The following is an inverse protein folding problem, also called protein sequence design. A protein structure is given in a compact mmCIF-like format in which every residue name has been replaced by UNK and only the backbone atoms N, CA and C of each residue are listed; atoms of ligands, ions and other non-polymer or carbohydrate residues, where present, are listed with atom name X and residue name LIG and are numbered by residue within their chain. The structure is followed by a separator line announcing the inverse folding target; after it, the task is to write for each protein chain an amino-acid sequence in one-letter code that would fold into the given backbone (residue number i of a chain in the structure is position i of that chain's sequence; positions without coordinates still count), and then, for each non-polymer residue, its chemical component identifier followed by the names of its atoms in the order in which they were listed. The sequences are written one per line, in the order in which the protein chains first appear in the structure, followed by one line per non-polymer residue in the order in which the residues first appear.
data_IF_356068309494
#
_entry.id   IF_356068309494
#
_cell.length_a   1.000
_cell.length_b   1.000
_cell.length_c   1.000
_cell.angle_alpha   90.00
_cell.angle_beta   90.00
_cell.angle_gamma   90.00
#
_symmetry.space_group_name_H-M   'P 1'
#
loop_
_entity.id
_entity.type
_entity.pdbx_description
1 polymer ?
#
# COMPACT_ATOMS: atom_id res chain seq x y z
N UNK A 1 14.10 5.52 10.02
CA UNK A 1 12.92 5.09 10.86
C UNK A 1 11.58 5.02 10.71
N UNK A 2 10.51 4.43 11.20
CA UNK A 2 9.30 4.14 10.95
C UNK A 2 8.59 4.08 12.50
N UNK A 3 7.57 4.94 12.36
CA UNK A 3 6.16 4.81 13.03
C UNK A 3 5.21 4.16 12.52
N UNK A 4 4.44 3.44 13.63
CA UNK A 4 3.24 3.18 13.58
C UNK A 4 2.14 3.97 14.32
N UNK A 5 0.92 4.22 13.76
CA UNK A 5 0.19 4.91 14.24
C UNK A 5 -1.31 4.57 13.86
N UNK A 6 -2.23 3.99 15.23
CA UNK A 6 -3.20 3.06 14.74
C UNK A 6 -4.31 4.25 15.33
N UNK A 7 -5.28 3.90 14.74
CA UNK A 7 -6.71 4.30 14.65
C UNK A 7 -7.91 3.72 14.85
N UNK A 8 -8.94 3.35 15.47
CA UNK A 8 -9.89 2.47 15.27
C UNK A 8 -10.11 1.27 14.51
N UNK A 9 -9.62 1.60 13.23
CA UNK A 9 -9.70 0.65 11.81
C UNK A 9 -8.62 0.78 11.16
N UNK A 10 -7.62 2.04 11.15
CA UNK A 10 -6.97 2.67 10.55
C UNK A 10 -5.37 2.17 11.05
N UNK A 11 -4.31 1.58 10.37
CA UNK A 11 -3.21 2.10 10.65
C UNK A 11 -1.93 2.65 9.49
N UNK A 12 -1.30 3.10 10.29
CA UNK A 12 -0.24 3.50 9.49
C UNK A 12 1.56 3.05 9.50
N UNK A 13 2.02 3.33 8.54
CA UNK A 13 3.57 3.54 8.59
C UNK A 13 4.25 4.81 8.50
N UNK A 14 5.06 5.28 8.98
CA UNK A 14 5.48 6.45 8.64
C UNK A 14 6.99 6.28 8.48
N UNK A 15 7.45 7.06 7.12
CA UNK A 15 9.36 6.99 7.12
C UNK A 15 9.41 8.02 7.39
N UNK A 16 10.64 8.15 8.69
CA UNK A 16 11.24 9.72 8.45
C UNK A 16 12.89 9.45 8.49
N UNK A 17 13.03 10.88 7.95
CA UNK A 17 14.93 10.39 8.33
C UNK A 17 15.18 12.15 9.00
N UNK A 18 15.93 12.02 9.78
CA UNK A 18 16.27 13.23 11.23
C UNK A 18 14.86 13.77 10.87
N UNK A 19 14.02 13.04 11.84
CA UNK A 19 13.09 13.99 12.02
C UNK A 19 12.01 14.39 11.28
N UNK A 20 12.47 14.17 9.89
CA UNK A 20 11.35 14.92 8.75
C UNK A 20 10.51 13.61 8.45
N UNK A 21 9.30 13.81 8.38
CA UNK A 21 8.21 12.85 7.53
C UNK A 21 8.75 13.11 6.17
N UNK A 22 9.42 11.82 5.64
CA UNK A 22 9.12 11.74 4.03
C UNK A 22 8.09 11.18 3.36
N UNK A 23 7.52 10.15 3.89
CA UNK A 23 6.58 9.13 3.49
C UNK A 23 5.91 9.21 4.15
N UNK A 24 4.40 7.99 4.48
CA UNK A 24 3.49 7.21 4.64
C UNK A 24 2.80 6.42 3.87
N UNK A 25 2.55 5.33 4.41
CA UNK A 25 1.47 4.39 3.94
C UNK A 25 0.56 3.87 5.21
N UNK A 26 -0.73 3.48 4.43
CA UNK A 26 -1.86 3.66 5.61
C UNK A 26 -2.54 2.14 5.05
N UNK A 27 -2.91 1.43 5.97
CA UNK A 27 -4.22 0.66 5.99
C UNK A 27 -5.66 -0.02 6.65
N UNK A 28 -6.46 0.09 6.07
CA UNK A 28 -7.55 0.13 6.99
C UNK A 28 -8.33 -1.34 6.78
N UNK A 29 -8.00 -1.99 8.12
CA UNK A 29 -9.00 -3.25 8.51
C UNK A 29 -10.58 -3.69 8.77
N UNK A 30 -10.56 -4.33 8.01
CA UNK A 30 -11.93 -5.15 7.83
C UNK A 30 -11.86 -5.96 7.86
N UNK A 31 -12.22 -7.14 9.27
CA UNK A 31 -12.39 -8.11 9.66
C UNK A 31 -10.47 -8.49 9.45
N UNK A 32 -11.05 -9.83 8.87
CA UNK A 32 -9.48 -10.58 8.49
C UNK A 32 -8.42 -9.55 7.03
N UNK A 33 -9.57 -8.61 6.53
CA UNK A 33 -9.08 -8.27 5.51
C UNK A 33 -8.71 -7.01 5.36
N UNK A 34 -7.33 -6.13 4.61
CA UNK A 34 -6.91 -4.70 4.47
C UNK A 34 -7.10 -4.18 3.23
N UNK A 35 -7.42 -3.14 3.37
CA UNK A 35 -7.19 -1.71 2.14
C UNK A 35 -5.38 -1.39 2.80
N UNK A 36 -4.70 -1.64 1.32
CA UNK A 36 -3.91 -0.29 1.40
C UNK A 36 -4.50 0.67 0.50
N UNK A 37 -4.19 2.24 1.66
CA UNK A 37 -5.03 3.29 1.31
C UNK A 37 -3.66 4.09 0.79
N UNK A 38 -3.39 4.87 1.14
CA UNK A 38 -2.23 6.02 0.71
C UNK A 38 -1.03 5.36 0.64
N UNK A 39 -0.15 5.77 -0.70
CA UNK A 39 1.48 5.30 -0.23
C UNK A 39 1.93 6.62 -0.84
N UNK A 40 2.09 7.65 0.38
CA UNK A 40 2.84 8.83 -0.04
C UNK A 40 4.25 9.12 0.23
N UNK A 41 5.04 9.90 -0.69
CA UNK A 41 6.46 9.74 -0.76
C UNK A 41 6.91 11.39 -0.81
N UNK A 42 7.12 12.11 -0.21
CA UNK A 42 7.68 13.79 -0.43
C UNK A 42 8.35 13.46 -1.65
N UNK A 43 8.57 14.72 -2.74
CA UNK A 43 8.62 14.14 -4.18
C UNK A 43 10.60 14.63 -3.97
N UNK A 44 11.39 15.41 -2.88
CA UNK A 44 12.82 14.80 -3.12
C UNK A 44 13.28 13.78 -3.00
N UNK A 45 12.13 12.54 -2.10
CA UNK A 45 12.64 11.27 -1.97
C UNK A 45 12.31 10.17 -2.58
N UNK A 46 11.97 10.89 -4.02
CA UNK A 46 10.97 9.66 -4.96
C UNK A 46 11.86 8.67 -5.58
N UNK A 47 11.74 7.80 -6.28
CA UNK A 47 12.82 6.96 -7.38
C UNK A 47 14.01 6.56 -6.23
N UNK A 48 14.24 6.36 -4.90
CA UNK A 48 15.60 5.90 -3.82
C UNK A 48 14.10 4.95 -3.67
N UNK A 49 13.48 4.29 -3.81
CA UNK A 49 13.20 2.39 -2.88
C UNK A 49 12.53 2.64 -1.68
N UNK A 50 12.16 4.40 -1.37
CA UNK A 50 11.42 4.08 -0.62
C UNK A 50 10.14 3.77 -0.24
N UNK A 51 9.29 3.98 -1.67
CA UNK A 51 7.77 2.94 -1.68
C UNK A 51 8.00 1.49 -1.59
N UNK A 52 9.20 1.18 -1.99
CA UNK A 52 8.73 -0.45 -1.89
C UNK A 52 9.48 -0.67 -0.07
N UNK A 53 10.09 0.15 0.38
CA UNK A 53 10.45 -0.30 1.68
C UNK A 53 9.31 -0.04 2.54
N UNK A 54 8.40 1.27 2.34
CA UNK A 54 7.02 1.57 3.36
C UNK A 54 5.83 0.05 2.82
N UNK A 55 5.98 -0.01 1.40
CA UNK A 55 5.19 -1.06 1.34
C UNK A 55 5.62 -2.58 1.98
N UNK A 56 7.05 -2.82 1.61
CA UNK A 56 7.25 -4.25 2.61
C UNK A 56 7.11 -4.04 4.07
N UNK A 57 7.17 -2.75 4.72
CA UNK A 57 7.07 -2.52 6.37
C UNK A 57 5.71 -2.83 6.69
N UNK A 58 4.76 -2.37 5.35
CA UNK A 58 3.06 -2.08 5.42
C UNK A 58 2.44 -3.94 5.64
N UNK A 59 3.10 -4.56 4.61
CA UNK A 59 2.74 -5.90 4.86
C UNK A 59 3.11 -6.78 5.87
N UNK A 60 4.16 -6.53 6.91
CA UNK A 60 4.88 -6.86 7.76
C UNK A 60 3.76 -6.63 8.95
N UNK A 61 3.22 -5.28 9.17
CA UNK A 61 2.29 -4.95 10.05
C UNK A 61 1.20 -5.48 9.56
N UNK A 62 0.43 -5.79 8.63
CA UNK A 62 -0.54 -6.46 8.19
C UNK A 62 -0.57 -7.91 8.70
N UNK A 63 -0.04 -8.46 8.69
CA UNK A 63 0.60 -9.73 9.32
C UNK A 63 0.66 -9.86 10.48
N UNK A 64 1.36 -8.99 11.52
CA UNK A 64 1.06 -8.80 13.00
C UNK A 64 -0.28 -8.29 13.81
N UNK A 65 -1.04 -7.92 12.92
CA UNK A 65 -2.77 -7.92 12.93
C UNK A 65 -3.32 -9.49 12.37
N UNK A 66 -2.75 -9.72 12.34
CA UNK A 66 -3.50 -11.04 11.91
C UNK A 66 -4.37 -10.89 10.07
N UNK A 67 -4.19 -9.95 9.18
CA UNK A 67 -4.79 -9.87 8.27
C UNK A 67 -4.47 -10.84 7.27
N UNK A 68 -5.35 -11.62 6.74
CA UNK A 68 -5.50 -12.56 5.67
C UNK A 68 -5.39 -12.47 3.89
N UNK A 69 -5.43 -10.67 3.71
CA UNK A 69 -5.50 -10.85 2.38
C UNK A 69 -5.26 -9.25 3.09
N UNK A 70 -4.62 -8.59 2.09
CA UNK A 70 -4.64 -7.01 1.78
C UNK A 70 -5.23 -6.57 0.09
N UNK A 71 -6.14 -5.47 0.21
CA UNK A 71 -6.47 -5.49 -1.33
C UNK A 71 -5.74 -4.03 -1.77
N UNK A 72 -5.87 -3.67 -3.29
CA UNK A 72 -5.22 -2.19 -3.17
C UNK A 72 -6.13 -2.07 -4.65
N UNK A 73 -5.93 -0.58 -4.76
CA UNK A 73 -6.62 -0.36 -6.37
C UNK A 73 -5.67 0.87 -6.32
N UNK A 74 -5.25 0.90 -7.99
CA UNK A 74 -4.11 1.71 -8.57
C UNK A 74 -4.60 2.33 -9.78
N UNK A 75 -4.15 3.29 -10.40
CA UNK A 75 -4.60 3.61 -11.85
C UNK A 75 -3.82 2.83 -12.81
N UNK A 76 -4.72 2.58 -13.73
CA UNK A 76 -4.03 1.86 -14.77
C UNK A 76 -3.06 2.34 -15.58
N UNK A 77 -2.47 3.66 -16.01
CA UNK A 77 -1.98 4.20 -16.45
C UNK A 77 -0.51 4.13 -15.63
N UNK A 78 -0.55 4.13 -14.11
CA UNK A 78 0.39 4.03 -13.38
C UNK A 78 0.97 3.11 -13.56
N UNK A 79 1.90 2.64 -14.61
CA UNK A 79 3.03 1.46 -14.95
C UNK A 79 3.58 1.15 -13.45
N UNK A 80 4.72 2.15 -13.27
CA UNK A 80 5.57 2.05 -12.34
C UNK A 80 5.02 1.61 -10.87
N UNK A 81 4.12 1.93 -10.40
CA UNK A 81 3.13 1.06 -9.23
C UNK A 81 2.23 -0.46 -9.31
N UNK A 82 2.24 -0.08 -10.61
CA UNK A 82 1.29 -2.11 -11.31
C UNK A 82 2.74 -2.47 -10.83
N UNK A 83 3.97 -2.23 -11.65
CA UNK A 83 4.79 -3.42 -11.72
C UNK A 83 5.58 -3.33 -10.18
N UNK A 84 5.79 -2.15 -9.43
CA UNK A 84 6.25 -2.55 -8.23
C UNK A 84 5.00 -3.57 -7.20
N UNK A 85 4.21 -3.21 -7.72
CA UNK A 85 2.96 -4.40 -6.27
C UNK A 85 2.87 -5.60 -6.72
N UNK A 86 3.24 -6.26 -8.39
CA UNK A 86 3.34 -7.08 -9.09
C UNK A 86 4.86 -8.03 -8.50
N UNK A 87 5.90 -7.18 -8.47
CA UNK A 87 7.11 -7.20 -7.78
C UNK A 87 6.95 -7.90 -6.32
N UNK A 88 6.17 -7.33 -4.99
CA UNK A 88 5.89 -7.71 -4.24
C UNK A 88 4.73 -8.73 -3.75
N UNK A 89 4.24 -9.07 -5.05
CA UNK A 89 3.57 -10.23 -4.98
C UNK A 89 1.79 -9.88 -5.04
N UNK A 90 1.64 -8.78 -5.52
CA UNK A 90 0.11 -8.66 -5.47
C UNK A 90 -0.54 -9.14 -6.99
N UNK A 91 -1.84 -9.52 -7.35
CA UNK A 91 -2.27 -9.98 -8.44
C UNK A 91 -3.27 -9.05 -9.23
N UNK A 92 -3.75 -8.73 -10.12
CA UNK A 92 -4.94 -8.20 -10.69
C UNK A 92 -5.81 -9.07 -10.46
N UNK A 93 -6.52 -8.44 -9.40
CA UNK A 93 -8.34 -8.71 -9.36
C UNK A 93 -9.31 -8.64 -10.58
N UNK A 94 -9.21 -7.48 -10.71
CA UNK A 94 -10.44 -6.65 -11.38
C UNK A 94 -9.99 -5.24 -11.88
N UNK A 95 -10.61 -4.61 -12.43
CA UNK A 95 -11.00 -3.46 -12.95
C UNK A 95 -12.57 -2.50 -12.74
N UNK A 96 -11.87 -1.25 -12.57
CA UNK A 96 -13.33 -0.44 -11.69
C UNK A 96 -13.09 0.81 -12.84
N UNK A 97 -14.02 0.76 -13.50
CA UNK A 97 -14.19 1.95 -14.40
C UNK A 97 -14.68 3.03 -13.85
N UNK A 98 -13.75 4.56 -13.68
CA UNK A 98 -13.88 5.64 -13.30
C UNK A 98 -14.10 7.00 -14.29
N UNK A 99 -15.66 6.90 -13.93
CA UNK A 99 -15.88 7.84 -14.95
C UNK A 99 -15.61 9.99 -15.60
N UNK A 100 -14.87 9.89 -14.39
CA UNK A 100 -14.43 11.07 -14.60
C UNK A 100 -13.45 11.46 -14.85
N UNK A 101 -12.89 10.69 -14.86
CA UNK A 101 -10.81 10.81 -15.72
C UNK A 101 -11.01 10.08 -16.94
N UNK A 102 -11.49 9.62 -17.26
CA UNK A 102 -11.51 7.86 -18.52
C UNK A 102 -10.50 7.29 -18.20
N UNK A 103 -10.45 7.28 -16.92
CA UNK A 103 -9.05 6.29 -16.22
C UNK A 103 -9.58 5.13 -15.14
N UNK A 104 -9.47 3.71 -15.45
CA UNK A 104 -9.57 3.01 -15.26
C UNK A 104 -8.53 2.42 -14.00
N UNK A 105 -9.41 2.21 -12.45
CA UNK A 105 -8.48 1.43 -11.60
C UNK A 105 -8.09 0.15 -11.96
N UNK A 106 -7.18 -0.39 -11.41
CA UNK A 106 -6.67 -1.43 -11.37
C UNK A 106 -6.92 -2.12 -9.95
N UNK A 107 -8.01 -2.95 -9.51
CA UNK A 107 -7.93 -3.92 -8.22
C UNK A 107 -6.80 -4.87 -7.93
N UNK A 108 -5.77 -4.49 -6.98
CA UNK A 108 -5.02 -6.00 -7.09
C UNK A 108 -4.93 -6.23 -5.37
N UNK A 109 -4.88 -7.84 -5.22
CA UNK A 109 -4.95 -8.72 -4.20
C UNK A 109 -3.60 -8.93 -3.64
N UNK A 110 -3.28 -9.38 -2.36
CA UNK A 110 -1.86 -10.19 -2.25
C UNK A 110 -2.09 -10.74 -0.86
N UNK A 111 -2.63 -12.72 -1.08
CA UNK A 111 -2.71 -13.07 0.09
C UNK A 111 -1.28 -13.22 0.98
N UNK A 112 -2.04 -12.87 2.25
CA UNK A 112 -0.87 -13.42 3.52
C UNK A 112 -0.57 -14.56 4.18
N UNK A 113 -1.60 -14.87 4.00
CA UNK A 113 -1.42 -16.86 4.47
C UNK A 113 -1.34 -17.76 3.61
N UNK A 114 0.31 -18.03 3.31
CA UNK A 114 1.26 -18.40 2.69
C UNK A 114 0.97 -20.10 2.41
N UNK A 115 0.48 -20.63 1.38
CA UNK A 115 0.22 -22.27 1.58
C UNK A 115 0.07 -21.88 0.27
#
# INVERSE_FOLDING_TARGET
LKEELENENSSYIIGKINNEIIGFAGLKKIFDQADIMNIVIKKTYRNQGIGTLLLENLILLAKDLNISTLFLEVNKQNKPAIHLYEKLGFEKLGVRKKYYNNNNGIIMKKNLQGF
#
